data_IF_854415424038
#
_entry.id   IF_854415424038
#
_cell.length_a   1.000
_cell.length_b   1.000
_cell.length_c   1.000
_cell.angle_alpha   90.00
_cell.angle_beta   90.00
_cell.angle_gamma   90.00
#
_symmetry.space_group_name_H-M   'P 1'
#
loop_
_entity.id
_entity.type
_entity.pdbx_description
1 polymer ?
#
# COMPACT_ATOMS: atom_id res chain seq x y z
N UNK A 1 2.12 14.70 83.35
CA UNK A 1 3.34 15.22 82.63
C UNK A 1 2.92 13.99 81.22
N UNK A 2 3.23 15.29 79.77
CA UNK A 2 2.81 15.00 78.55
C UNK A 2 4.23 14.82 77.61
N UNK A 3 4.58 13.53 76.70
CA UNK A 3 5.63 13.89 76.36
C UNK A 3 5.51 13.85 74.91
N UNK A 4 5.87 14.90 74.04
CA UNK A 4 5.68 15.49 72.69
C UNK A 4 6.83 14.85 72.37
N UNK A 5 6.55 13.93 71.43
CA UNK A 5 7.34 13.14 70.64
C UNK A 5 7.25 13.92 69.18
N UNK A 6 8.29 14.84 68.69
CA UNK A 6 8.49 15.81 67.97
C UNK A 6 8.63 14.78 66.26
N UNK A 7 8.23 14.97 64.93
CA UNK A 7 8.53 13.70 64.30
C UNK A 7 9.54 14.01 63.68
N UNK A 8 10.24 13.04 63.11
CA UNK A 8 11.70 13.00 62.20
C UNK A 8 11.83 13.62 61.17
N UNK A 9 12.01 14.77 61.10
CA UNK A 9 11.79 15.78 59.72
C UNK A 9 13.04 14.74 58.78
N UNK A 10 14.02 14.47 59.29
CA UNK A 10 15.16 13.90 58.36
C UNK A 10 14.62 12.37 57.69
N UNK A 11 13.67 11.79 57.98
CA UNK A 11 13.23 10.65 56.76
C UNK A 11 12.40 11.39 56.01
N UNK A 12 11.72 11.90 56.10
CA UNK A 12 10.62 12.54 54.95
C UNK A 12 11.41 12.94 54.02
N UNK A 13 12.55 14.42 53.79
CA UNK A 13 13.72 14.96 53.00
C UNK A 13 14.33 13.50 51.99
N UNK A 14 14.61 12.66 53.14
CA UNK A 14 15.12 11.33 52.06
C UNK A 14 14.19 10.44 51.14
N UNK A 15 12.55 10.49 51.55
CA UNK A 15 11.91 10.00 50.47
C UNK A 15 11.58 10.73 49.79
N UNK A 16 11.47 12.30 49.58
CA UNK A 16 11.19 12.95 48.50
C UNK A 16 12.18 13.11 47.38
N UNK A 17 13.43 12.77 47.94
CA UNK A 17 14.95 13.12 47.25
C UNK A 17 14.93 11.64 46.43
N UNK A 18 14.23 10.70 47.15
CA UNK A 18 14.37 8.93 46.07
C UNK A 18 12.90 9.47 44.46
N UNK A 19 12.06 9.72 45.81
CA UNK A 19 10.82 10.39 45.00
C UNK A 19 11.39 11.08 43.59
N UNK A 20 12.12 12.40 43.51
CA UNK A 20 12.36 12.83 42.71
C UNK A 20 13.51 12.25 41.60
N UNK A 21 14.61 11.49 41.96
CA UNK A 21 15.64 10.70 41.27
C UNK A 21 14.60 9.82 40.80
N UNK A 22 13.72 9.33 41.02
CA UNK A 22 12.85 8.00 40.10
C UNK A 22 12.36 8.83 39.02
N UNK A 23 11.65 9.77 39.51
CA UNK A 23 11.06 10.42 38.64
C UNK A 23 11.65 10.77 37.29
N UNK A 24 13.16 11.50 37.64
CA UNK A 24 13.95 11.99 36.91
C UNK A 24 14.79 10.98 35.96
N UNK A 25 14.54 9.64 36.63
CA UNK A 25 15.10 8.61 35.60
C UNK A 25 14.00 7.69 34.91
N UNK A 26 12.64 8.00 35.29
CA UNK A 26 11.66 7.84 34.48
C UNK A 26 12.05 8.67 33.13
N UNK A 27 12.23 10.47 33.33
CA UNK A 27 11.99 10.75 32.12
C UNK A 27 13.00 10.72 31.03
N UNK A 28 14.50 10.14 31.60
CA UNK A 28 15.97 10.42 31.23
C UNK A 28 15.45 8.60 30.39
N UNK A 29 14.32 8.31 30.65
CA UNK A 29 14.32 6.26 29.84
C UNK A 29 13.57 6.63 28.58
N UNK A 30 12.32 7.52 28.81
CA UNK A 30 11.61 8.48 27.71
C UNK A 30 12.29 8.94 26.30
N UNK A 31 13.85 9.33 26.84
CA UNK A 31 14.41 10.45 26.05
C UNK A 31 15.44 9.38 25.31
N UNK A 32 15.75 8.15 25.50
CA UNK A 32 16.25 7.16 24.55
C UNK A 32 15.63 6.74 23.68
N UNK A 33 15.76 7.83 22.32
CA UNK A 33 15.63 7.82 21.05
C UNK A 33 15.81 6.37 20.62
N UNK A 34 14.45 5.50 20.78
CA UNK A 34 14.57 4.27 19.88
C UNK A 34 15.38 4.05 19.02
N UNK A 35 16.43 2.86 18.28
CA UNK A 35 16.86 2.56 17.14
C UNK A 35 16.67 3.72 16.27
N UNK A 36 17.42 4.47 15.61
CA UNK A 36 17.32 5.54 14.53
C UNK A 36 17.08 4.18 13.77
N UNK A 37 15.79 4.19 13.33
CA UNK A 37 15.43 3.47 12.21
C UNK A 37 16.04 4.36 10.65
N UNK A 38 16.86 4.08 10.57
CA UNK A 38 17.65 5.04 9.38
C UNK A 38 16.90 4.62 8.08
N UNK A 39 16.54 5.41 8.27
CA UNK A 39 15.34 5.44 6.76
C UNK A 39 16.00 4.92 5.57
N UNK A 40 15.56 4.07 5.73
CA UNK A 40 16.37 3.46 4.80
C UNK A 40 15.86 4.67 2.94
N UNK A 41 16.67 5.47 2.75
CA UNK A 41 16.74 6.49 1.93
C UNK A 41 16.47 5.38 0.80
N UNK A 42 15.12 5.74 0.54
CA UNK A 42 14.60 5.35 -1.10
C UNK A 42 15.35 6.19 -1.54
N UNK A 43 15.86 7.19 -1.94
CA UNK A 43 16.94 8.13 -2.17
C UNK A 43 17.85 7.16 -3.52
N UNK A 44 17.81 6.72 -4.97
CA UNK A 44 18.02 6.33 -5.77
C UNK A 44 17.10 5.04 -6.06
N UNK A 45 16.02 4.78 -6.11
CA UNK A 45 14.86 3.68 -7.00
C UNK A 45 14.48 5.15 -7.86
N UNK A 46 14.99 5.24 -8.37
CA UNK A 46 14.36 6.43 -9.16
C UNK A 46 13.33 5.48 -10.42
N UNK A 47 12.02 5.15 -10.07
CA UNK A 47 11.10 4.08 -10.50
C UNK A 47 11.07 4.43 -11.89
N UNK A 48 11.27 3.23 -12.56
CA UNK A 48 11.14 3.51 -13.59
C UNK A 48 10.01 3.23 -14.58
N UNK A 49 9.53 4.30 -15.10
CA UNK A 49 8.49 4.91 -15.93
C UNK A 49 8.64 2.75 -17.01
N UNK A 50 6.99 2.18 -16.17
CA UNK A 50 6.79 1.49 -17.31
C UNK A 50 6.86 1.41 -18.66
N UNK A 51 6.97 0.36 -19.42
CA UNK A 51 7.09 0.43 -20.86
C UNK A 51 5.52 0.14 -21.87
N UNK A 52 4.67 0.19 -20.47
CA UNK A 52 3.30 0.25 -21.13
C UNK A 52 2.50 0.99 -19.71
N UNK A 53 1.86 2.21 -19.72
CA UNK A 53 1.10 2.76 -18.82
C UNK A 53 -0.13 2.58 -18.77
N UNK A 54 -0.54 1.90 -17.46
CA UNK A 54 -1.79 1.37 -17.57
C UNK A 54 -3.00 2.17 -16.66
N UNK A 55 -4.07 3.01 -16.77
CA UNK A 55 -4.63 3.87 -16.37
C UNK A 55 -4.69 3.34 -14.84
N UNK A 56 -5.59 2.21 -14.33
CA UNK A 56 -6.03 2.19 -13.15
C UNK A 56 -4.89 2.05 -11.90
N UNK A 57 -3.56 1.42 -12.44
CA UNK A 57 -2.47 1.44 -11.46
C UNK A 57 -1.53 2.56 -11.48
N UNK A 58 -1.28 2.99 -12.69
CA UNK A 58 -0.14 4.74 -12.76
C UNK A 58 -0.91 5.92 -13.39
N UNK A 59 -1.94 5.90 -13.63
CA UNK A 59 -2.94 7.49 -13.88
C UNK A 59 -3.68 7.59 -13.07
N UNK A 60 -4.61 6.75 -12.83
CA UNK A 60 -5.83 7.21 -11.92
C UNK A 60 -5.06 7.68 -10.17
N UNK A 61 -4.18 7.14 -9.87
CA UNK A 61 -4.16 7.09 -8.44
C UNK A 61 -3.22 9.05 -8.69
N UNK A 62 -2.26 9.00 -9.49
CA UNK A 62 -2.22 10.68 -9.80
C UNK A 62 -3.16 11.48 -9.98
N UNK A 63 -4.05 11.64 -10.82
CA UNK A 63 -5.48 12.39 -11.25
C UNK A 63 -6.38 12.70 -10.41
N UNK A 64 -6.84 11.68 -8.94
CA UNK A 64 -7.13 11.11 -8.06
C UNK A 64 -6.71 12.10 -6.94
N UNK A 65 -4.76 12.08 -6.57
CA UNK A 65 -4.37 12.71 -5.78
C UNK A 65 -4.12 13.88 -6.00
N UNK A 66 -3.92 14.39 -7.07
CA UNK A 66 -3.40 15.37 -7.35
C UNK A 66 -4.53 16.55 -8.28
N UNK A 67 -5.78 16.37 -8.89
CA UNK A 67 -6.34 16.48 -9.75
C UNK A 67 -7.83 16.86 -9.19
N UNK A 68 -8.38 15.81 -8.73
CA UNK A 68 -9.88 15.74 -8.30
C UNK A 68 -10.55 15.98 -7.49
N UNK A 69 -9.80 17.11 -6.78
CA UNK A 69 -10.24 18.00 -6.03
C UNK A 69 -10.88 18.83 -7.05
N UNK A 70 -10.43 19.33 -8.10
CA UNK A 70 -10.94 20.96 -8.82
C UNK A 70 -11.52 19.70 -10.18
N UNK A 71 -10.79 18.55 -10.69
CA UNK A 71 -11.44 18.59 -12.01
C UNK A 71 -11.68 16.78 -11.74
N UNK A 72 -12.58 16.59 -10.41
CA UNK A 72 -12.90 15.52 -10.28
C UNK A 72 -14.58 14.54 -10.47
N UNK A 73 -15.16 13.84 -10.07
CA UNK A 73 -16.39 13.61 -10.36
C UNK A 73 -17.48 14.78 -9.28
N UNK A 74 -16.90 15.01 -8.30
CA UNK A 74 -17.72 16.54 -8.10
C UNK A 74 -18.02 17.27 -8.65
N UNK A 75 -19.62 17.36 -8.92
CA UNK A 75 -20.10 18.35 -10.49
C UNK A 75 -20.13 19.73 -10.00
N UNK A 76 -20.28 20.06 -8.58
CA UNK A 76 -20.04 21.22 -7.82
C UNK A 76 -18.79 22.31 -7.77
N UNK A 77 -17.62 21.08 -8.00
CA UNK A 77 -16.21 21.26 -7.74
C UNK A 77 -15.55 21.51 -8.63
N UNK A 78 -15.91 21.05 -10.16
CA UNK A 78 -15.71 21.37 -11.52
C UNK A 78 -15.11 22.98 -11.77
N UNK A 79 -14.20 23.40 -11.72
CA UNK A 79 -13.54 24.76 -12.25
C UNK A 79 -13.01 24.27 -13.66
N UNK A 80 -12.73 25.58 -14.63
CA UNK A 80 -13.13 25.41 -15.70
C UNK A 80 -13.97 24.85 -16.97
N UNK A 81 -14.89 24.03 -16.56
CA UNK A 81 -15.24 23.11 -17.42
C UNK A 81 -14.42 21.60 -17.45
N UNK A 82 -13.28 21.35 -17.10
CA UNK A 82 -12.62 20.22 -17.41
C UNK A 82 -13.17 19.08 -16.51
N UNK A 83 -13.51 17.92 -16.53
CA UNK A 83 -13.51 16.57 -15.75
C UNK A 83 -12.39 15.80 -16.22
N UNK A 84 -11.78 14.90 -15.66
CA UNK A 84 -10.59 14.18 -15.77
C UNK A 84 -10.87 13.24 -15.02
N UNK A 85 -12.12 12.64 -14.56
CA UNK A 85 -12.59 11.39 -13.97
C UNK A 85 -13.41 10.78 -15.03
N UNK A 86 -13.36 10.86 -16.00
CA UNK A 86 -13.79 10.60 -17.25
C UNK A 86 -13.73 10.61 -18.87
N UNK A 87 -13.10 9.72 -19.64
CA UNK A 87 -12.61 9.68 -20.68
C UNK A 87 -13.41 11.03 -21.50
N UNK A 88 -14.90 11.56 -21.16
CA UNK A 88 -15.54 12.22 -22.13
C UNK A 88 -15.12 13.40 -21.64
N UNK A 89 -15.02 13.65 -20.49
CA UNK A 89 -14.62 14.62 -19.53
C UNK A 89 -13.27 15.67 -20.22
N UNK A 90 -12.30 14.59 -20.32
CA UNK A 90 -10.97 15.26 -20.38
C UNK A 90 -10.93 15.34 -21.78
N UNK A 91 -11.37 14.66 -22.79
CA UNK A 91 -11.40 14.87 -24.06
C UNK A 91 -12.02 16.17 -24.98
N UNK A 92 -12.94 16.51 -24.11
CA UNK A 92 -13.55 17.53 -24.65
C UNK A 92 -13.21 18.56 -25.06
N UNK A 93 -13.82 19.77 -25.91
CA UNK A 93 -12.78 21.09 -26.17
C UNK A 93 -13.29 21.90 -24.97
N UNK A 94 -12.08 22.90 -24.69
CA UNK A 94 -12.46 23.45 -23.55
C UNK A 94 -12.24 25.15 -23.97
N UNK A 95 -12.39 26.02 -23.06
CA UNK A 95 -12.37 27.71 -23.29
C UNK A 95 -13.75 28.02 -24.07
N UNK A 96 -14.03 29.17 -24.01
CA UNK A 96 -14.88 30.12 -24.98
C UNK A 96 -15.15 29.36 -26.14
N UNK A 97 -14.05 29.70 -27.13
CA UNK A 97 -13.71 29.25 -28.14
C UNK A 97 -13.23 27.91 -28.85
N UNK A 98 -13.57 27.04 -27.39
CA UNK A 98 -13.50 25.37 -27.96
C UNK A 98 -12.60 24.91 -28.62
N UNK A 99 -11.02 25.76 -28.63
CA UNK A 99 -9.97 25.81 -29.46
C UNK A 99 -8.77 24.98 -28.58
N UNK A 100 -9.12 24.27 -27.57
CA UNK A 100 -8.02 23.81 -26.61
C UNK A 100 -8.63 22.02 -26.06
N UNK A 101 -7.99 21.51 -25.70
CA UNK A 101 -8.13 20.17 -24.96
C UNK A 101 -7.20 20.02 -24.03
N UNK A 102 -7.92 19.34 -22.76
CA UNK A 102 -6.76 19.22 -21.89
C UNK A 102 -6.07 17.86 -22.15
N UNK A 103 -6.50 16.91 -23.03
CA UNK A 103 -5.93 15.65 -23.22
C UNK A 103 -6.29 15.36 -24.99
N UNK A 104 -5.57 15.48 -25.67
CA UNK A 104 -5.30 14.65 -27.32
C UNK A 104 -4.71 13.47 -27.20
N UNK A 105 -5.42 12.37 -27.14
CA UNK A 105 -4.97 11.24 -27.74
C UNK A 105 -3.82 11.10 -28.58
N UNK A 106 -2.54 10.32 -27.90
CA UNK A 106 -1.09 10.04 -28.88
C UNK A 106 -0.64 11.77 -29.04
N UNK A 107 -1.46 12.49 -29.15
CA UNK A 107 -0.72 14.13 -28.85
C UNK A 107 0.20 14.54 -27.58
N UNK A 108 1.00 14.56 -27.01
CA UNK A 108 1.30 15.02 -26.08
C UNK A 108 1.80 16.99 -25.61
N UNK A 109 2.19 17.35 -27.10
CA UNK A 109 2.29 18.62 -27.68
C UNK A 109 1.01 19.29 -27.78
N UNK A 110 0.03 18.69 -28.24
CA UNK A 110 -1.20 19.45 -28.28
C UNK A 110 -2.66 18.71 -27.17
N UNK A 111 -1.72 18.55 -25.95
CA UNK A 111 -2.35 18.62 -24.85
C UNK A 111 -2.49 19.39 -23.71
N UNK A 112 -3.04 20.32 -23.63
CA UNK A 112 -3.02 21.67 -22.68
C UNK A 112 -2.91 21.03 -20.87
N UNK A 113 -3.24 19.75 -20.66
CA UNK A 113 -2.78 18.89 -18.87
C UNK A 113 -1.09 19.03 -19.06
N UNK A 114 -0.19 18.77 -20.22
CA UNK A 114 1.23 18.64 -20.21
C UNK A 114 1.48 19.89 -20.13
N UNK A 115 1.19 21.34 -20.76
CA UNK A 115 1.48 22.48 -20.74
C UNK A 115 1.44 22.75 -19.82
N UNK A 116 0.59 22.72 -18.73
CA UNK A 116 0.16 23.12 -17.51
C UNK A 116 0.82 22.35 -16.30
N UNK A 117 1.00 21.27 -16.03
CA UNK A 117 1.53 20.61 -15.44
C UNK A 117 2.91 20.91 -15.23
N UNK A 118 3.57 21.84 -16.32
CA UNK A 118 5.56 21.82 -16.47
C UNK A 118 5.45 23.56 -16.38
N UNK A 119 4.54 23.85 -17.02
CA UNK A 119 4.19 25.39 -16.63
C UNK A 119 5.06 25.99 -14.80
N UNK A 120 5.79 27.10 -15.05
CA UNK A 120 6.30 27.70 -13.19
C UNK A 120 5.45 28.87 -13.08
N UNK A 121 4.80 29.54 -14.23
CA UNK A 121 3.97 30.46 -14.19
C UNK A 121 2.58 30.20 -13.26
N UNK A 122 2.48 30.98 -12.68
CA UNK A 122 1.53 30.63 -11.33
C UNK A 122 -0.39 30.71 -11.73
N UNK A 123 -0.03 31.40 -12.88
CA UNK A 123 -1.29 31.69 -13.51
C UNK A 123 -1.48 30.64 -14.64
N UNK A 124 -0.88 29.83 -14.53
CA UNK A 124 -1.06 28.24 -15.46
C UNK A 124 -0.61 27.41 -15.12
N UNK A 125 0.01 27.23 -14.13
CA UNK A 125 0.73 25.80 -13.46
C UNK A 125 -0.67 25.02 -13.14
N UNK A 126 -0.18 23.85 -13.29
CA UNK A 126 -1.58 23.34 -12.40
C UNK A 126 -0.70 22.09 -12.03
N UNK A 127 -0.92 21.22 -10.51
CA UNK A 127 -1.61 22.10 -9.46
C UNK A 127 -1.33 23.62 -9.66
N UNK A 128 -2.73 24.49 -9.00
CA UNK A 128 -2.41 25.73 -8.61
C UNK A 128 -1.56 25.99 -7.74
N UNK A 129 -0.04 26.60 -6.94
CA UNK A 129 0.31 27.16 -5.92
C UNK A 129 -0.54 26.93 -5.07
N UNK A 130 -1.72 27.57 -5.10
CA UNK A 130 -2.53 28.03 -3.70
C UNK A 130 -2.95 26.42 -3.07
N UNK A 131 -3.43 25.61 -3.67
CA UNK A 131 -3.58 24.34 -3.64
C UNK A 131 -2.87 23.73 -2.84
N UNK A 132 -1.43 23.68 -2.79
CA UNK A 132 -0.48 23.16 -2.09
C UNK A 132 -0.09 21.50 -2.64
N UNK A 133 -0.73 21.24 -3.65
CA UNK A 133 -0.10 20.34 -4.51
C UNK A 133 0.81 20.05 -5.60
N UNK A 134 2.07 19.24 -5.60
CA UNK A 134 2.70 18.76 -6.65
C UNK A 134 2.72 17.86 -7.27
N UNK A 135 3.45 17.93 -8.61
CA UNK A 135 3.63 16.73 -9.07
C UNK A 135 5.21 16.53 -9.23
N UNK A 136 6.03 14.83 -9.21
CA UNK A 136 6.98 14.55 -9.19
C UNK A 136 7.33 14.33 -10.58
N UNK A 137 8.78 14.78 -11.06
CA UNK A 137 9.07 14.28 -12.30
C UNK A 137 8.22 13.02 -12.88
N UNK A 138 8.49 12.05 -11.92
CA UNK A 138 7.93 10.27 -12.68
C UNK A 138 6.88 10.49 -12.43
N UNK A 139 5.49 11.07 -11.71
CA UNK A 139 4.05 11.65 -12.35
C UNK A 139 4.08 12.31 -13.86
N UNK A 140 4.88 13.23 -14.04
CA UNK A 140 4.71 14.07 -15.20
C UNK A 140 5.36 12.98 -16.19
N UNK A 141 5.62 12.53 -16.26
CA UNK A 141 6.50 11.16 -17.00
C UNK A 141 5.37 10.63 -17.23
N UNK A 142 4.71 9.86 -16.24
CA UNK A 142 4.09 8.72 -16.04
C UNK A 142 2.59 9.56 -17.34
N UNK A 143 2.00 10.73 -16.97
CA UNK A 143 0.91 11.38 -17.66
C UNK A 143 1.43 11.61 -19.25
N UNK A 144 2.82 11.78 -19.53
CA UNK A 144 3.34 12.21 -20.98
C UNK A 144 3.04 10.93 -21.59
N UNK A 145 3.79 9.65 -20.61
CA UNK A 145 3.61 8.80 -21.55
C UNK A 145 2.34 7.67 -21.70
N UNK A 146 1.30 8.19 -21.16
CA UNK A 146 0.53 7.67 -20.92
C UNK A 146 -0.89 8.41 -22.34
N UNK A 147 -0.30 9.48 -22.44
CA UNK A 147 -0.92 10.34 -23.39
C UNK A 147 -0.38 9.76 -24.89
N UNK A 148 0.82 9.73 -24.92
CA UNK A 148 1.43 9.25 -25.87
C UNK A 148 1.07 7.90 -26.65
N UNK A 149 0.62 7.07 -25.51
CA UNK A 149 0.01 5.83 -25.62
C UNK A 149 -1.38 5.10 -25.76
N UNK A 150 -2.29 7.35 -25.65
CA UNK A 150 -3.87 7.21 -26.49
C UNK A 150 -4.53 7.57 -25.52
N UNK A 151 -3.98 7.75 -24.33
CA UNK A 151 -4.73 8.15 -23.20
C UNK A 151 -5.96 7.49 -22.87
N UNK A 152 -5.80 5.80 -23.24
CA UNK A 152 -6.97 5.03 -22.87
C UNK A 152 -7.54 5.07 -21.19
N UNK A 153 -8.61 5.30 -21.22
CA UNK A 153 -9.42 5.45 -19.69
C UNK A 153 -9.91 3.85 -19.47
N UNK A 154 -9.58 3.10 -18.85
CA UNK A 154 -9.67 1.98 -18.15
C UNK A 154 -11.11 2.02 -17.00
N UNK A 155 -12.13 1.03 -16.83
CA UNK A 155 -12.82 0.91 -15.76
C UNK A 155 -12.02 0.49 -14.59
N UNK A 156 -12.74 0.33 -13.20
CA UNK A 156 -11.69 -0.22 -12.12
C UNK A 156 -12.24 -1.58 -12.59
N UNK A 157 -10.96 -2.13 -11.94
CA UNK A 157 -10.11 -4.04 -12.04
C UNK A 157 -11.12 -4.49 -11.50
N UNK A 158 -11.80 -3.75 -10.48
CA UNK A 158 -12.95 -4.71 -9.62
C UNK A 158 -14.39 -5.11 -10.20
N UNK A 159 -14.66 -4.29 -12.02
CA UNK A 159 -15.34 -4.36 -12.48
C UNK A 159 -15.26 -4.75 -13.77
N UNK A 160 -13.88 -5.23 -13.99
CA UNK A 160 -13.35 -5.70 -15.72
C UNK A 160 -13.35 -7.27 -15.32
N UNK A 161 -14.58 -8.20 -15.88
CA UNK A 161 -14.92 -9.30 -15.70
C UNK A 161 -13.26 -10.10 -16.08
N UNK A 162 -12.77 -11.07 -15.11
CA UNK A 162 -11.37 -11.78 -15.27
C UNK A 162 -11.44 -12.60 -16.57
N UNK A 163 -10.27 -12.00 -17.08
CA UNK A 163 -10.06 -13.21 -18.77
C UNK A 163 -8.80 -14.82 -18.00
N UNK A 164 -9.39 -15.81 -18.68
CA UNK A 164 -8.28 -17.31 -18.32
C UNK A 164 -7.31 -16.56 -18.33
N UNK A 165 -6.07 -16.74 -18.11
CA UNK A 165 -4.91 -15.90 -18.50
C UNK A 165 -4.21 -18.08 -18.39
N UNK A 166 -3.28 -18.18 -19.44
CA UNK A 166 -2.46 -19.54 -19.70
C UNK A 166 -1.68 -19.41 -18.73
N UNK A 167 -1.72 -20.70 -18.28
CA UNK A 167 -1.04 -21.22 -16.99
C UNK A 167 0.66 -21.37 -17.47
N UNK A 168 1.70 -21.27 -17.00
CA UNK A 168 3.10 -21.00 -17.45
C UNK A 168 3.43 -22.63 -16.98
N UNK A 169 4.15 -23.27 -18.39
CA UNK A 169 4.38 -24.66 -17.91
C UNK A 169 5.55 -24.09 -17.25
N UNK A 170 5.99 -25.17 -16.12
CA UNK A 170 7.11 -24.92 -14.87
C UNK A 170 7.78 -26.28 -15.34
N UNK A 171 9.08 -26.21 -14.99
CA UNK A 171 9.92 -27.73 -15.73
C UNK A 171 10.50 -27.74 -14.08
N UNK A 172 9.82 -28.24 -13.21
CA UNK A 172 10.09 -28.62 -12.06
C UNK A 172 8.92 -29.31 -11.10
N UNK A 173 9.19 -30.45 -10.03
CA UNK A 173 8.19 -30.81 -8.93
C UNK A 173 7.81 -29.55 -7.55
N UNK A 174 8.29 -28.84 -8.39
CA UNK A 174 7.56 -27.80 -6.67
C UNK A 174 6.32 -27.49 -6.72
N UNK A 175 5.69 -27.16 -7.68
CA UNK A 175 4.37 -26.67 -7.43
C UNK A 175 3.03 -28.16 -7.47
N UNK A 176 1.93 -27.25 -6.78
CA UNK A 176 0.74 -28.94 -6.83
C UNK A 176 -0.16 -28.19 -7.67
N UNK A 177 -0.06 -26.55 -7.73
CA UNK A 177 -1.34 -26.03 -8.86
C UNK A 177 -0.98 -25.42 -9.83
N UNK A 178 -2.22 -24.71 -10.37
CA UNK A 178 -1.94 -24.10 -11.33
C UNK A 178 -1.25 -22.26 -10.81
N UNK A 179 -1.80 -22.00 -9.43
CA UNK A 179 -1.37 -21.05 -8.75
C UNK A 179 0.60 -20.77 -8.67
N UNK A 180 0.44 -22.18 -8.38
CA UNK A 180 2.12 -22.12 -7.74
C UNK A 180 2.55 -22.30 -9.32
N UNK A 181 2.40 -22.61 -10.21
CA UNK A 181 3.20 -22.48 -11.70
C UNK A 181 3.32 -20.62 -11.90
N UNK A 182 2.26 -19.73 -11.74
CA UNK A 182 2.95 -18.57 -11.65
C UNK A 182 3.69 -17.87 -10.29
N UNK A 183 3.43 -18.20 -9.69
CA UNK A 183 4.67 -17.95 -8.41
C UNK A 183 5.86 -18.26 -8.94
N UNK A 184 5.84 -19.39 -9.27
CA UNK A 184 7.59 -19.94 -9.46
C UNK A 184 8.19 -18.90 -11.11
N UNK A 185 6.85 -18.93 -12.17
CA UNK A 185 7.52 -17.55 -12.56
C UNK A 185 8.13 -16.83 -12.53
N UNK A 186 7.25 -16.42 -11.49
CA UNK A 186 7.51 -14.67 -10.84
C UNK A 186 8.82 -14.78 -10.32
N UNK A 187 8.99 -15.82 -9.35
CA UNK A 187 10.35 -15.29 -8.77
C UNK A 187 11.74 -15.98 -9.63
N UNK A 188 11.08 -16.73 -10.59
CA UNK A 188 12.27 -17.25 -11.01
C UNK A 188 12.73 -15.72 -12.48
N UNK A 189 12.02 -14.93 -13.18
CA UNK A 189 12.15 -13.79 -13.20
C UNK A 189 12.99 -12.75 -12.52
N UNK A 190 12.91 -13.27 -11.45
CA UNK A 190 13.76 -11.80 -10.06
C UNK A 190 15.19 -12.90 -9.66
N UNK A 191 15.46 -14.15 -10.33
CA UNK A 191 16.48 -14.92 -9.88
C UNK A 191 16.13 -15.68 -8.76
N UNK A 192 15.11 -15.83 -8.06
CA UNK A 192 14.74 -16.49 -6.99
C UNK A 192 14.41 -17.95 -6.82
N UNK A 193 14.75 -18.35 -6.03
CA UNK A 193 13.88 -20.06 -5.72
C UNK A 193 13.57 -19.98 -4.36
N UNK A 194 12.12 -21.00 -4.57
CA UNK A 194 11.18 -21.50 -3.59
C UNK A 194 11.87 -21.92 -2.01
N UNK A 195 11.32 -21.22 -1.30
CA UNK A 195 11.92 -21.97 0.10
C UNK A 195 11.57 -23.10 0.67
N UNK A 196 12.02 -23.82 1.56
CA UNK A 196 11.80 -25.01 2.30
C UNK A 196 10.40 -25.13 2.22
N UNK A 197 9.82 -26.25 2.58
CA UNK A 197 8.70 -26.32 2.96
C UNK A 197 8.73 -25.92 4.53
N UNK A 198 7.70 -25.39 5.25
CA UNK A 198 7.39 -25.12 6.55
C UNK A 198 7.47 -26.10 7.27
N UNK A 199 7.77 -26.28 9.05
CA UNK A 199 7.90 -26.98 9.86
C UNK A 199 6.58 -27.35 10.44
N UNK A 200 6.09 -28.45 10.82
CA UNK A 200 4.70 -28.68 10.99
C UNK A 200 3.78 -27.58 12.16
N UNK A 201 4.84 -27.29 13.08
CA UNK A 201 4.66 -26.16 13.85
C UNK A 201 4.22 -24.49 13.27
N UNK A 202 4.60 -24.45 12.03
CA UNK A 202 4.64 -23.20 11.21
C UNK A 202 3.26 -23.36 10.55
N UNK A 203 2.99 -24.58 9.77
CA UNK A 203 2.08 -24.75 9.23
C UNK A 203 0.72 -25.22 9.33
N UNK A 204 0.33 -25.60 10.99
CA UNK A 204 -0.87 -25.69 11.38
C UNK A 204 -1.26 -24.27 12.06
N UNK A 205 -0.12 -23.39 13.23
CA UNK A 205 -0.68 -21.98 13.14
C UNK A 205 -1.14 -21.40 11.83
N UNK A 206 -0.47 -21.30 10.77
CA UNK A 206 -0.63 -20.89 9.59
C UNK A 206 -2.12 -21.05 9.19
N UNK A 207 -2.62 -22.18 9.52
CA UNK A 207 -4.03 -22.74 8.52
C UNK A 207 -5.08 -22.25 9.22
N UNK A 208 -4.66 -22.65 10.49
CA UNK A 208 -5.37 -22.40 11.73
C UNK A 208 -5.71 -20.53 11.53
N UNK A 209 -5.09 -19.88 11.97
CA UNK A 209 -4.69 -18.53 11.22
C UNK A 209 -5.75 -17.99 10.05
N UNK A 210 -5.52 -17.94 9.04
CA UNK A 210 -6.00 -18.18 8.12
C UNK A 210 -7.61 -18.74 7.70
N UNK A 211 -8.03 -19.88 8.64
CA UNK A 211 -9.44 -20.16 8.29
C UNK A 211 -9.98 -19.96 9.19
N UNK A 212 -9.88 -19.70 9.99
CA UNK A 212 -10.61 -19.13 11.63
C UNK A 212 -9.82 -17.89 12.48
N UNK A 213 -8.89 -17.22 12.19
CA UNK A 213 -8.32 -16.30 12.83
C UNK A 213 -7.41 -16.57 13.97
N UNK A 214 -7.76 -17.61 14.54
CA UNK A 214 -7.31 -18.00 15.85
C UNK A 214 -5.92 -18.96 15.78
N UNK A 215 -5.18 -18.85 16.61
CA UNK A 215 -4.34 -19.83 16.43
C UNK A 215 -4.86 -21.53 17.12
N UNK A 216 -3.87 -22.43 17.09
CA UNK A 216 -4.59 -23.75 17.31
C UNK A 216 -4.31 -23.85 18.82
N UNK A 217 -4.87 -24.70 19.54
CA UNK A 217 -4.04 -25.31 20.83
C UNK A 217 -2.98 -25.83 21.22
N UNK A 218 -2.08 -25.48 22.49
CA UNK A 218 -1.20 -26.51 22.00
C UNK A 218 -1.42 -28.07 22.25
N UNK A 219 -2.66 -28.43 22.81
CA UNK A 219 -2.90 -29.83 22.54
C UNK A 219 -3.35 -30.61 20.74
N UNK A 220 -3.81 -29.66 20.15
CA UNK A 220 -3.60 -29.69 18.75
C UNK A 220 -2.32 -29.30 17.78
N UNK A 221 -1.77 -28.70 18.26
CA UNK A 221 -0.12 -28.76 17.42
C UNK A 221 0.38 -29.81 18.01
N UNK A 222 0.74 -30.44 19.31
CA UNK A 222 1.36 -31.76 19.65
C UNK A 222 0.88 -32.72 18.98
N UNK A 223 -0.45 -32.99 18.81
CA UNK A 223 -1.08 -33.91 18.06
C UNK A 223 -0.65 -33.85 16.55
N UNK A 224 -0.99 -32.52 16.14
CA UNK A 224 -0.26 -32.33 14.41
C UNK A 224 1.40 -32.96 14.30
N UNK A 225 1.94 -32.23 14.76
CA UNK A 225 3.29 -32.46 14.48
C UNK A 225 4.03 -34.24 14.79
N UNK A 226 2.89 -34.73 16.00
CA UNK A 226 3.40 -36.27 16.01
C UNK A 226 2.95 -37.02 14.98
N UNK A 227 1.46 -36.22 14.05
CA UNK A 227 1.19 -37.01 13.39
C UNK A 227 1.89 -37.50 11.85
N UNK A 228 2.25 -38.93 11.45
CA UNK A 228 3.16 -39.33 10.86
C UNK A 228 1.95 -39.33 9.21
N UNK A 229 0.72 -39.27 9.22
CA UNK A 229 -0.07 -39.59 8.22
C UNK A 229 0.33 -38.23 7.00
N UNK A 230 0.19 -38.55 5.72
CA UNK A 230 0.62 -37.62 4.85
C UNK A 230 -0.53 -36.92 4.26
N UNK A 231 -2.07 -37.00 4.80
CA UNK A 231 -3.28 -36.27 4.60
C UNK A 231 -3.75 -35.78 6.05
N UNK A 232 -2.59 -35.57 6.88
CA UNK A 232 -3.12 -34.86 8.13
C UNK A 232 -3.28 -33.67 8.15
N UNK A 233 -2.57 -32.54 7.01
CA UNK A 233 -2.99 -31.39 6.58
C UNK A 233 -4.40 -31.01 6.48
N UNK A 234 -4.33 -32.05 5.65
CA UNK A 234 -5.27 -31.93 4.38
C UNK A 234 -6.75 -31.67 5.18
N UNK A 235 -6.75 -33.24 6.17
CA UNK A 235 -7.62 -33.80 7.47
C UNK A 235 -8.31 -32.21 8.28
N UNK A 236 -6.93 -31.26 8.20
CA UNK A 236 -7.02 -30.35 9.25
C UNK A 236 -7.68 -29.24 8.58
N UNK A 237 -7.27 -28.66 7.70
CA UNK A 237 -8.19 -28.17 6.59
C UNK A 237 -9.64 -28.36 6.20
N UNK A 238 -10.18 -29.59 5.73
CA UNK A 238 -11.39 -30.37 5.49
C UNK A 238 -11.96 -29.97 6.94
N UNK A 239 -11.38 -30.30 8.18
CA UNK A 239 -12.25 -30.06 9.31
C UNK A 239 -12.40 -28.12 9.78
N UNK A 240 -11.41 -27.54 9.68
CA UNK A 240 -11.55 -26.01 9.76
C UNK A 240 -12.78 -25.61 9.17
N UNK A 241 -12.54 -25.74 7.76
CA UNK A 241 -13.45 -25.32 6.48
C UNK A 241 -14.59 -25.62 7.28
N UNK A 242 -15.37 -26.62 8.19
CA UNK A 242 -16.72 -27.01 8.52
C UNK A 242 -16.66 -26.27 10.12
N UNK A 243 -15.95 -25.30 10.50
CA UNK A 243 -16.75 -24.79 11.76
C UNK A 243 -17.41 -23.33 11.68
N UNK A 244 -17.58 -23.00 12.73
CA UNK A 244 -18.60 -22.21 12.47
C UNK A 244 -17.33 -20.70 12.46
N UNK A 245 -16.56 -20.76 13.36
CA UNK A 245 -15.21 -19.99 12.98
C UNK A 245 -14.73 -19.62 11.59
N UNK A 246 -14.99 -20.27 10.77
CA UNK A 246 -14.46 -20.19 9.23
C UNK A 246 -15.79 -19.41 8.68
N UNK A 247 -17.04 -19.24 9.20
CA UNK A 247 -18.10 -18.38 8.89
C UNK A 247 -18.15 -17.10 9.15
N UNK A 248 -17.52 -16.66 10.15
CA UNK A 248 -17.55 -15.47 10.60
C UNK A 248 -16.49 -14.44 10.28
#
# INVERSE_FOLDING_TARGET
MKNSKKPSFKKSAFSFLLLLTSLLLCFYSCQNKGPKITSISLIGLQEKVPDSVDFTFHVKPILSDRCFKCHGPDKNAIEGGLSLHTAAGAYMALGKAKDHQAIVPFKVTESSLIERINSTEANVQMPPPESNLSLSAYEKKILEKWIAQGAAYKEHWAFIPPTPKTVPKIDTNWGTNEIDAFVLRKLSQKGLKPSAAADKEILIRRVYLDLTGLPPSPAETKAFTANSDPAAYSKIVNRLLKTDDHAE
#
